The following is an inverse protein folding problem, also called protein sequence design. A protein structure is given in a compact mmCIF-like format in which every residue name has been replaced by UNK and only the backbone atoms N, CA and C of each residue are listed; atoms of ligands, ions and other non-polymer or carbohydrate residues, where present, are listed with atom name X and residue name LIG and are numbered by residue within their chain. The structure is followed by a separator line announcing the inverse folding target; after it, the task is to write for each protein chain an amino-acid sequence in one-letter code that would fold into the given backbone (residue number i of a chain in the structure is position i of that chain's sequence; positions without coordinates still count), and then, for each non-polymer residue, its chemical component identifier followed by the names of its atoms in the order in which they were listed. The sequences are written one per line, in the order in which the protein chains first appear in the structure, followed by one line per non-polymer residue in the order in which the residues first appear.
data_IF_363942822965
#
_entry.id   IF_363942822965
#
_cell.length_a   1.000
_cell.length_b   1.000
_cell.length_c   1.000
_cell.angle_alpha   90.00
_cell.angle_beta   90.00
_cell.angle_gamma   90.00
#
_symmetry.space_group_name_H-M   'P 1'
#
loop_
_entity.id
_entity.type
_entity.pdbx_description
1 polymer ?
#
# COMPACT_ATOMS: atom_id res chain seq x y z
N UNK A 1 29.57 1.87 2.19
CA UNK A 1 28.86 2.80 2.55
C UNK A 1 27.48 3.14 1.99
N UNK A 2 27.26 2.90 0.48
CA UNK A 2 26.13 2.43 -0.18
C UNK A 2 25.27 2.02 0.50
N UNK A 3 25.02 1.03 0.83
CA UNK A 3 23.57 0.11 0.88
C UNK A 3 22.87 1.10 2.19
N UNK A 4 23.82 1.37 3.36
CA UNK A 4 23.21 1.86 4.44
C UNK A 4 22.80 3.27 4.79
N UNK A 5 22.98 3.90 3.58
CA UNK A 5 22.25 5.34 2.97
C UNK A 5 20.87 4.57 2.56
N UNK A 6 20.95 4.10 0.81
CA UNK A 6 19.85 3.29 0.75
C UNK A 6 18.88 2.78 1.73
N UNK A 7 18.96 2.03 2.33
CA UNK A 7 18.04 1.76 3.68
C UNK A 7 17.33 2.77 4.24
N UNK A 8 18.23 3.62 5.02
CA UNK A 8 17.61 4.60 5.53
C UNK A 8 16.80 5.57 4.90
N UNK A 9 17.16 5.71 3.14
CA UNK A 9 16.18 6.71 2.35
C UNK A 9 15.07 5.69 2.36
N UNK A 10 15.22 4.41 1.89
CA UNK A 10 13.85 3.77 1.62
C UNK A 10 12.56 3.61 3.12
N UNK A 11 13.07 3.25 4.14
CA UNK A 11 12.83 4.01 5.32
C UNK A 11 12.42 5.11 5.81
N UNK A 12 12.79 6.28 5.29
CA UNK A 12 11.76 7.28 5.33
C UNK A 12 10.96 7.59 4.24
N UNK A 13 11.47 7.28 2.86
CA UNK A 13 10.11 7.06 2.11
C UNK A 13 8.75 6.34 2.57
N UNK A 14 9.04 4.94 3.21
CA UNK A 14 7.92 4.26 3.07
C UNK A 14 7.11 5.24 4.37
N UNK A 15 8.02 5.49 5.43
CA UNK A 15 7.18 6.46 6.99
C UNK A 15 5.86 7.64 6.11
N UNK A 16 6.47 8.14 5.19
CA UNK A 16 5.35 8.94 4.60
C UNK A 16 4.23 8.66 4.03
N UNK A 17 4.34 7.51 3.99
CA UNK A 17 2.70 7.14 3.64
C UNK A 17 1.92 6.61 4.52
N UNK A 18 0.84 7.32 4.12
CA UNK A 18 -0.14 7.39 5.38
C UNK A 18 -0.71 6.45 5.12
N UNK A 19 -1.62 5.25 6.26
CA UNK A 19 -2.79 4.41 6.24
C UNK A 19 -3.91 5.02 5.51
N UNK A 20 -4.46 3.87 5.14
CA UNK A 20 -5.78 4.46 4.40
C UNK A 20 -6.92 3.65 5.17
N UNK A 21 -8.01 3.78 5.58
CA UNK A 21 -9.04 3.39 6.27
C UNK A 21 -10.39 3.70 5.68
N UNK A 22 -10.81 4.56 4.18
CA UNK A 22 -11.76 4.82 3.45
C UNK A 22 -12.83 5.51 4.66
N UNK A 23 -12.17 6.43 5.34
CA UNK A 23 -13.18 7.59 5.99
C UNK A 23 -14.01 8.37 4.85
N UNK A 24 -15.35 8.77 5.57
CA UNK A 24 -15.77 9.84 4.96
C UNK A 24 -14.96 11.02 4.80
N UNK A 25 -14.48 11.55 3.47
CA UNK A 25 -13.36 12.60 3.35
C UNK A 25 -12.08 11.96 3.08
N UNK A 26 -12.23 10.79 3.05
CA UNK A 26 -10.82 10.43 2.65
C UNK A 26 -10.50 10.30 1.15
N UNK A 27 -9.44 10.89 0.20
CA UNK A 27 -9.25 10.89 -1.43
C UNK A 27 -8.17 9.59 -1.35
N UNK A 28 -9.31 8.77 -1.85
CA UNK A 28 -8.83 7.06 -2.77
C UNK A 28 -7.76 7.54 -3.80
N UNK A 29 -7.75 8.63 -4.33
CA UNK A 29 -7.26 8.37 -5.83
C UNK A 29 -5.73 9.28 -5.34
N UNK A 30 -5.72 10.79 -4.62
CA UNK A 30 -4.99 11.02 -4.10
C UNK A 30 -3.65 10.10 -3.29
N UNK A 31 -4.44 9.01 -2.44
CA UNK A 31 -3.63 8.24 -1.92
C UNK A 31 -3.00 6.94 -2.51
N UNK A 32 -3.76 6.90 -3.78
CA UNK A 32 -3.11 5.82 -4.53
C UNK A 32 -1.71 6.28 -5.02
N UNK A 33 -2.10 7.90 -5.69
CA UNK A 33 -1.02 8.01 -6.04
C UNK A 33 0.85 8.36 -5.18
N UNK A 34 0.14 8.74 -3.88
CA UNK A 34 1.14 9.25 -3.46
C UNK A 34 1.76 7.46 -3.03
N UNK A 35 0.78 6.71 -3.03
CA UNK A 35 1.49 5.62 -2.69
C UNK A 35 2.38 4.60 -3.71
N UNK A 36 1.77 5.19 -5.10
CA UNK A 36 2.75 4.95 -6.46
C UNK A 36 3.96 5.57 -6.55
N UNK A 37 4.27 6.81 -6.43
CA UNK A 37 5.02 7.31 -6.12
C UNK A 37 6.55 6.98 -5.06
N UNK A 38 5.61 6.35 -3.66
CA UNK A 38 6.83 5.82 -2.71
C UNK A 38 7.34 4.52 -2.78
N UNK A 39 6.08 3.93 -3.68
CA UNK A 39 6.75 2.69 -4.48
C UNK A 39 7.95 2.62 -5.46
N UNK A 40 7.32 3.85 -6.31
CA UNK A 40 8.36 3.76 -7.22
C UNK A 40 9.70 4.53 -6.59
N UNK A 41 10.00 5.70 -5.84
CA UNK A 41 10.80 5.52 -5.59
C UNK A 41 12.10 4.63 -4.40
N UNK A 42 11.45 3.76 -3.99
CA UNK A 42 11.92 3.03 -3.46
C UNK A 42 12.15 1.56 -4.81
N UNK A 43 11.99 1.53 -5.88
CA UNK A 43 11.85 0.80 -6.94
C UNK A 43 11.17 -0.72 -6.69
N UNK A 44 9.95 -0.64 -5.81
CA UNK A 44 9.14 -1.86 -5.60
C UNK A 44 9.00 -2.44 -6.62
N UNK A 45 9.45 -3.87 -6.21
CA UNK A 45 8.91 -4.66 -7.34
C UNK A 45 7.40 -5.14 -8.25
N UNK A 46 6.99 -4.73 -9.37
CA UNK A 46 5.32 -4.83 -9.32
C UNK A 46 4.64 -5.71 -8.29
N UNK A 47 5.20 -6.86 -8.49
CA UNK A 47 4.26 -8.40 -7.69
C UNK A 47 4.22 -7.50 -6.20
N UNK A 48 5.51 -7.46 -5.36
CA UNK A 48 5.22 -6.74 -4.22
C UNK A 48 4.86 -5.60 -4.09
N UNK A 49 3.98 -4.45 -4.86
CA UNK A 49 3.33 -3.49 -4.70
C UNK A 49 1.67 -3.77 -4.05
N UNK A 50 1.71 -5.09 -4.45
CA UNK A 50 0.29 -5.56 -3.92
C UNK A 50 -0.02 -5.92 -2.77
N UNK A 51 1.07 -6.46 -2.25
CA UNK A 51 1.56 -6.67 -0.76
C UNK A 51 1.57 -5.80 0.29
N UNK A 52 2.45 -4.96 -0.52
CA UNK A 52 2.74 -3.73 0.55
C UNK A 52 1.75 -2.66 0.49
N UNK A 53 0.25 -2.40 -0.74
CA UNK A 53 -0.61 -1.64 -0.01
C UNK A 53 -1.58 -2.51 0.62
N UNK A 54 -1.77 -3.37 1.03
CA UNK A 54 -2.70 -4.00 1.66
C UNK A 54 -1.87 -4.09 3.19
N UNK A 55 -0.55 -3.51 3.15
CA UNK A 55 0.05 -3.40 4.72
C UNK A 55 -0.33 -1.70 5.10
N UNK A 56 -1.09 -1.05 4.50
CA UNK A 56 -1.56 -0.10 4.63
C UNK A 56 -2.88 0.33 4.75
N UNK A 57 -3.62 -0.60 4.06
CA UNK A 57 -5.10 -0.29 4.43
C UNK A 57 -5.60 -0.47 6.12
N UNK A 58 -6.32 -0.06 6.70
CA UNK A 58 -6.90 -0.44 7.77
C UNK A 58 -8.42 -0.36 8.10
N UNK A 59 -8.47 -0.54 9.25
CA UNK A 59 -10.05 -0.25 9.26
C UNK A 59 -11.58 -1.09 7.83
N UNK A 60 -12.11 0.09 7.96
CA UNK A 60 -13.01 -0.03 6.61
C UNK A 60 -12.87 -1.09 5.37
N UNK A 61 -11.71 -0.21 5.18
CA UNK A 61 -11.08 -0.33 3.51
C UNK A 61 -9.91 -1.73 3.70
N UNK A 62 -8.77 -2.12 4.61
CA UNK A 62 -9.03 -3.39 5.09
C UNK A 62 -10.18 -4.39 5.44
N UNK A 63 -10.85 -4.06 5.69
CA UNK A 63 -12.19 -5.34 5.42
C UNK A 63 -12.62 -5.40 4.94
N UNK A 64 -12.92 -4.67 3.68
CA UNK A 64 -13.76 -4.49 2.27
C UNK A 64 -12.28 -5.27 1.76
N UNK A 65 -11.30 -5.13 1.49
CA UNK A 65 -10.26 -5.96 0.44
C UNK A 65 -9.78 -7.42 1.13
N UNK A 66 -9.88 -7.44 2.09
CA UNK A 66 -9.57 -9.14 3.06
C UNK A 66 -10.95 -10.16 2.67
N UNK A 67 -12.05 -9.30 2.56
CA UNK A 67 -13.49 -9.80 2.75
C UNK A 67 -13.99 -10.48 1.94
N UNK A 68 -13.27 -9.61 0.63
CA UNK A 68 -13.61 -10.27 -0.43
C UNK A 68 -12.48 -11.25 -1.03
N UNK A 69 -11.33 -10.70 -0.64
CA UNK A 69 -10.51 -12.35 -0.85
C UNK A 69 -10.84 -13.68 -0.10
N UNK A 70 -12.12 -13.55 0.86
CA UNK A 70 -12.96 -15.06 1.48
C UNK A 70 -14.22 -14.90 0.97
N UNK A 71 -14.66 -14.21 -0.38
CA UNK A 71 -15.73 -14.83 -1.01
C UNK A 71 -15.59 -15.62 -1.61
N UNK A 72 -16.20 -16.63 -1.84
CA UNK A 72 -16.47 -18.11 -2.63
C UNK A 72 -16.42 -17.27 -4.18
N UNK A 73 -16.79 -16.40 -4.19
CA UNK A 73 -16.69 -15.71 -5.75
C UNK A 73 -15.39 -15.40 -6.61
N UNK A 74 -14.51 -15.61 -5.87
CA UNK A 74 -12.93 -15.74 -5.93
C UNK A 74 -12.48 -16.58 -6.83
N UNK A 75 -12.85 -17.55 -6.50
CA UNK A 75 -12.50 -19.38 -6.95
C UNK A 75 -13.20 -19.59 -7.99
N UNK A 76 -13.98 -18.83 -8.73
CA UNK A 76 -14.76 -18.81 -9.54
C UNK A 76 -14.04 -18.49 -11.30
N UNK A 77 -13.06 -18.12 -11.25
CA UNK A 77 -12.43 -16.93 -12.06
C UNK A 77 -10.66 -18.20 -12.06
#
# INVERSE_FOLDING_TARGET
MTEQYMQIFIQEQIRKLKSFDAAPGDDVIQWLYDTETVFDSVQLRPSNKYIAVQSYLVGAAAKCVFDRAKSPLSNAL
#
